data_IF_021962736495
#
_entry.id   IF_021962736495
#
_cell.length_a   1.000
_cell.length_b   1.000
_cell.length_c   1.000
_cell.angle_alpha   90.00
_cell.angle_beta   90.00
_cell.angle_gamma   90.00
#
_symmetry.space_group_name_H-M   'P 1'
#
loop_
_entity.id
_entity.type
_entity.pdbx_description
1 polymer ?
#
# COMPACT_ATOMS: atom_id res chain seq x y z
N UNK A 1 -21.92 6.49 3.02
CA UNK A 1 -21.66 6.51 1.52
C UNK A 1 -20.44 6.77 0.94
N UNK A 2 -19.93 8.06 1.71
CA UNK A 2 -18.91 9.00 1.16
C UNK A 2 -17.52 8.07 1.31
N UNK A 3 -17.84 7.39 2.85
CA UNK A 3 -16.87 7.02 3.27
C UNK A 3 -17.07 5.22 1.87
N UNK A 4 -17.84 5.04 1.82
CA UNK A 4 -17.66 3.49 1.06
C UNK A 4 -16.79 3.63 -0.10
N UNK A 5 -17.21 4.70 -0.63
CA UNK A 5 -16.39 5.05 -1.83
C UNK A 5 -15.13 5.56 -1.60
N UNK A 6 -15.04 6.24 -0.73
CA UNK A 6 -13.65 6.84 -0.59
C UNK A 6 -12.95 5.09 -0.58
N UNK A 7 -13.25 4.15 0.31
CA UNK A 7 -12.77 2.69 1.06
C UNK A 7 -12.37 1.86 -0.74
N UNK A 8 -13.55 2.07 -1.61
CA UNK A 8 -13.10 1.46 -2.58
C UNK A 8 -12.47 2.44 -3.99
N UNK A 9 -12.14 3.39 -3.51
CA UNK A 9 -10.86 3.93 -4.58
C UNK A 9 -9.75 2.95 -3.92
N UNK A 10 -9.53 3.45 -2.30
CA UNK A 10 -8.48 3.09 -1.87
C UNK A 10 -7.83 1.37 -2.30
N UNK A 11 -8.64 0.65 -2.10
CA UNK A 11 -8.76 -0.83 -2.89
C UNK A 11 -8.22 -0.82 -4.58
N UNK A 12 -9.01 -0.12 -5.44
CA UNK A 12 -8.36 -0.11 -6.72
C UNK A 12 -7.24 0.39 -6.58
N UNK A 13 -6.64 1.00 -5.67
CA UNK A 13 -5.25 1.74 -6.35
C UNK A 13 -4.20 0.62 -6.41
N UNK A 14 -3.76 0.85 -7.96
CA UNK A 14 -2.69 -0.21 -8.24
C UNK A 14 -0.93 0.21 -7.09
N UNK A 15 -0.93 -0.78 -7.01
CA UNK A 15 0.67 -0.80 -6.56
C UNK A 15 1.62 -0.80 -7.48
N UNK A 16 3.13 -0.09 -7.46
CA UNK A 16 4.11 -0.31 -8.72
C UNK A 16 4.66 -1.77 -8.48
N UNK A 17 5.09 -2.38 -9.10
CA UNK A 17 6.09 -3.54 -9.28
C UNK A 17 7.17 -3.43 -8.58
N UNK A 18 7.74 -2.28 -8.83
CA UNK A 18 8.93 -1.94 -8.24
C UNK A 18 9.20 -0.93 -6.72
N UNK A 19 7.65 -1.25 -6.01
CA UNK A 19 7.65 -0.43 -5.02
C UNK A 19 8.26 -1.01 -3.67
N UNK A 20 8.60 0.04 -2.92
CA UNK A 20 10.53 -0.51 -2.05
C UNK A 20 9.51 -0.65 -0.52
N UNK A 21 8.99 -1.70 -0.79
CA UNK A 21 8.21 -1.93 0.61
C UNK A 21 9.27 -2.17 1.80
N UNK A 22 10.51 -2.86 1.66
CA UNK A 22 11.46 -3.09 2.62
C UNK A 22 12.06 -1.51 3.01
N UNK A 23 12.21 -0.48 2.09
CA UNK A 23 12.74 0.86 2.68
C UNK A 23 11.36 1.65 2.99
N UNK A 24 10.24 1.32 3.52
CA UNK A 24 9.33 2.28 3.92
C UNK A 24 9.10 2.29 5.46
N UNK A 25 9.82 3.67 5.87
CA UNK A 25 9.09 3.75 7.48
C UNK A 25 7.63 3.38 8.17
N UNK A 26 7.67 2.70 9.03
CA UNK A 26 5.92 3.01 9.37
C UNK A 26 5.56 1.44 9.07
N UNK A 27 6.20 0.94 8.45
CA UNK A 27 5.80 -0.57 8.14
C UNK A 27 6.41 -1.60 8.82
N UNK A 28 5.32 -2.72 9.61
CA UNK A 28 5.91 -3.74 10.71
C UNK A 28 7.07 -4.34 8.98
N UNK A 29 7.80 -5.49 10.12
CA UNK A 29 8.95 -5.70 9.27
C UNK A 29 8.28 -6.70 8.33
N UNK A 30 7.03 -7.40 9.26
CA UNK A 30 6.46 -8.77 8.70
C UNK A 30 5.84 -8.37 7.57
N UNK A 31 5.08 -7.18 7.54
CA UNK A 31 4.04 -6.73 6.58
C UNK A 31 5.13 -6.11 5.61
N UNK A 32 6.23 -5.29 5.90
CA UNK A 32 7.23 -5.31 4.62
C UNK A 32 7.81 -6.64 3.95
N UNK A 33 8.21 -7.66 4.47
CA UNK A 33 8.73 -8.73 4.03
C UNK A 33 7.50 -9.56 2.99
N UNK A 34 6.42 -9.80 3.67
CA UNK A 34 5.51 -10.08 3.20
C UNK A 34 4.71 -9.40 1.77
N UNK A 35 4.78 -8.45 1.96
CA UNK A 35 4.36 -7.43 0.48
C UNK A 35 5.58 -7.50 -0.43
N UNK A 36 7.10 -7.55 0.17
CA UNK A 36 8.07 -7.53 -0.80
C UNK A 36 8.13 -8.79 -1.14
N UNK A 37 7.66 -9.92 -1.44
CA UNK A 37 7.80 -11.34 -1.66
C UNK A 37 6.61 -11.24 -2.39
N UNK A 38 5.27 -10.98 -1.93
CA UNK A 38 4.13 -11.34 -2.93
C UNK A 38 3.87 -10.15 -3.88
N UNK A 39 4.43 -8.89 -3.66
CA UNK A 39 4.44 -8.15 -4.44
C UNK A 39 2.58 -7.77 -5.24
N UNK A 40 1.96 -7.41 -4.12
CA UNK A 40 0.35 -7.41 -4.86
C UNK A 40 0.04 -6.12 -5.55
N UNK A 41 -0.89 -6.98 -6.22
CA UNK A 41 -1.06 -5.55 -7.58
C UNK A 41 -1.87 -4.03 -7.24
N UNK A 42 -2.49 -4.57 -6.03
CA UNK A 42 -3.00 -3.20 -5.54
C UNK A 42 -3.19 -3.00 -4.08
N UNK A 43 -3.84 -1.81 -3.46
CA UNK A 43 -3.91 -2.15 -2.18
C UNK A 43 -4.65 -2.82 -1.66
N UNK A 44 -6.34 -2.95 -2.15
CA UNK A 44 -7.01 -4.27 -1.96
C UNK A 44 -6.08 -5.45 -2.14
N UNK A 45 -5.78 -6.09 -2.52
CA UNK A 45 -4.67 -7.43 -2.95
C UNK A 45 -3.74 -7.08 -1.46
N UNK A 46 -2.98 -6.06 -1.30
CA UNK A 46 -2.31 -5.89 0.20
C UNK A 46 -2.72 -6.27 1.37
N UNK A 47 -4.40 -5.48 1.61
CA UNK A 47 -4.97 -5.63 2.65
C UNK A 47 -5.13 -6.80 2.95
N UNK A 48 -5.11 -7.86 2.33
CA UNK A 48 -5.31 -8.98 2.22
C UNK A 48 -4.30 -10.36 2.33
N UNK A 49 -3.02 -9.85 2.24
CA UNK A 49 -2.02 -10.74 2.67
C UNK A 49 -1.98 -10.46 4.16
N UNK A 50 -1.30 -11.53 4.50
CA UNK A 50 -1.56 -12.41 6.32
C UNK A 50 -0.38 -11.40 6.46
N UNK A 51 -0.62 -10.86 7.75
CA UNK A 51 0.60 -10.13 8.57
C UNK A 51 0.62 -8.77 8.04
N UNK A 52 -0.46 -8.43 7.26
CA UNK A 52 -0.34 -6.54 7.11
C UNK A 52 -1.87 -6.18 7.98
N UNK A 53 -1.61 -5.00 8.30
CA UNK A 53 -2.55 -4.40 9.08
C UNK A 53 -3.20 -3.67 8.64
N UNK A 54 -4.60 -2.96 8.67
CA UNK A 54 -4.75 -1.66 8.40
C UNK A 54 -3.88 -0.65 8.36
N UNK A 55 -3.26 -0.41 9.78
CA UNK A 55 -2.07 0.76 9.83
C UNK A 55 -1.26 0.45 8.91
N UNK A 56 -0.62 -0.34 8.39
CA UNK A 56 0.28 -0.88 7.39
C UNK A 56 -0.06 -0.34 6.21
N UNK A 57 -1.66 -0.68 5.87
CA UNK A 57 -2.38 -0.14 4.36
C UNK A 57 -1.97 1.34 4.88
N UNK A 58 -2.46 1.95 5.57
CA UNK A 58 -2.59 3.59 5.62
C UNK A 58 -0.87 3.94 5.44
N UNK A 59 -0.22 3.36 5.74
CA UNK A 59 1.67 3.92 5.50
C UNK A 59 1.90 3.52 4.21
N UNK A 60 1.16 2.93 3.17
CA UNK A 60 1.19 2.24 2.18
C UNK A 60 0.50 3.83 1.08
N UNK A 61 -0.61 3.99 1.71
CA UNK A 61 -1.08 4.65 0.94
C UNK A 61 -0.38 6.10 1.02
N UNK A 62 -0.01 6.51 2.25
CA UNK A 62 0.57 7.99 2.37
C UNK A 62 1.58 8.23 1.25
N UNK A 63 2.65 6.94 1.05
CA UNK A 63 3.97 6.56 1.11
C UNK A 63 3.75 6.72 -0.72
N UNK A 64 2.91 5.64 -1.45
CA UNK A 64 2.38 5.90 -3.17
C UNK A 64 1.63 7.10 -3.50
N UNK A 65 0.85 7.96 -2.45
CA UNK A 65 0.20 9.23 -2.73
C UNK A 65 1.98 10.19 -2.83
N UNK A 66 2.53 10.50 -2.29
CA UNK A 66 4.16 10.92 -2.37
C UNK A 66 4.76 10.71 -3.41
N UNK A 67 4.47 9.18 -3.64
CA UNK A 67 5.27 9.07 -5.01
C UNK A 67 4.90 9.87 -6.06
N UNK A 68 3.41 9.54 -6.31
CA UNK A 68 2.76 10.46 -7.04
C UNK A 68 2.81 11.37 -7.84
N UNK A 69 3.42 11.75 -5.91
CA UNK A 69 3.66 13.75 -6.20
C UNK A 69 5.09 14.36 -6.91
N UNK A 70 5.73 12.90 -6.65
CA UNK A 70 6.97 13.69 -7.28
C UNK A 70 7.27 13.32 -8.30
N UNK A 71 6.44 12.00 -9.17
CA UNK A 71 6.45 11.99 -10.37
C UNK A 71 5.65 12.74 -11.43
N UNK A 72 4.85 13.78 -10.83
CA UNK A 72 3.57 14.46 -11.44
C UNK A 72 5.26 15.79 -12.07
N UNK A 73 6.47 16.24 -11.17
CA UNK A 73 6.77 17.22 -11.41
C UNK A 73 7.94 16.73 -12.61
#
# INVERSE_FOLDING_TARGET
EAAIERFERMEKRLLPPDFPYLEIKGLSREAAVRLDQIKPSSIGQASRVSGVDPADISVLLVYLEQEQRRNRQ
#
